data_IF_585632115326
#
_entry.id   IF_585632115326
#
_cell.length_a   1.000
_cell.length_b   1.000
_cell.length_c   1.000
_cell.angle_alpha   90.00
_cell.angle_beta   90.00
_cell.angle_gamma   90.00
#
_symmetry.space_group_name_H-M   'P 1'
#
loop_
_entity.id
_entity.type
_entity.pdbx_description
1 polymer ?
#
# COMPACT_ATOMS: atom_id res chain seq x y z
N UNK A 1 -9.69 -18.37 -11.40
CA UNK A 1 -8.77 -17.26 -11.50
C UNK A 1 -8.17 -16.90 -10.22
N UNK A 2 -7.00 -16.07 -10.34
CA UNK A 2 -6.40 -15.49 -9.08
C UNK A 2 -6.80 -13.66 -8.80
N UNK A 3 -7.62 -13.28 -8.38
CA UNK A 3 -7.59 -11.88 -8.65
C UNK A 3 -7.37 -11.34 -7.15
N UNK A 4 -7.01 -10.05 -7.31
CA UNK A 4 -6.48 -9.31 -6.11
C UNK A 4 -7.07 -8.12 -6.43
N UNK A 5 -8.72 -8.26 -4.91
CA UNK A 5 -9.45 -6.62 -5.11
C UNK A 5 -8.87 -5.50 -4.28
N UNK A 6 -9.01 -4.41 -4.53
CA UNK A 6 -8.44 -3.23 -3.57
C UNK A 6 -9.58 -2.10 -3.71
N UNK A 7 -9.87 -0.97 -2.38
CA UNK A 7 -10.57 -0.39 -2.49
C UNK A 7 -10.18 0.72 -3.33
N UNK A 8 -8.76 0.81 -3.61
CA UNK A 8 -8.10 1.75 -4.11
C UNK A 8 -8.06 2.23 -5.71
N UNK A 9 -8.61 3.52 -6.55
CA UNK A 9 -8.75 4.05 -8.14
C UNK A 9 -7.29 4.70 -8.20
N UNK A 10 -6.34 5.06 -7.52
CA UNK A 10 -5.65 5.66 -8.04
C UNK A 10 -4.01 4.84 -7.61
N UNK A 11 -3.17 5.76 -6.82
CA UNK A 11 -1.62 5.41 -6.14
C UNK A 11 -1.95 3.64 -5.61
N UNK A 12 -2.99 3.70 -4.78
CA UNK A 12 -2.61 2.10 -4.50
C UNK A 12 -3.13 1.21 -5.54
N UNK A 13 -4.38 1.50 -5.93
CA UNK A 13 -4.54 0.66 -7.60
C UNK A 13 -3.15 0.35 -8.37
N UNK A 14 -2.41 1.16 -9.31
CA UNK A 14 -1.45 1.26 -9.61
C UNK A 14 -0.62 0.41 -8.58
N UNK A 15 -0.16 0.12 -7.59
CA UNK A 15 0.66 0.04 -6.55
C UNK A 15 0.46 -1.52 -6.86
N UNK A 16 -0.57 -2.08 -6.96
CA UNK A 16 -0.92 -3.64 -6.87
C UNK A 16 -0.83 -3.91 -8.31
N UNK A 17 -1.09 -3.37 -9.35
CA UNK A 17 -0.41 -3.76 -10.63
C UNK A 17 1.31 -3.89 -10.64
N UNK A 18 1.86 -2.62 -9.87
CA UNK A 18 3.26 -3.06 -9.93
C UNK A 18 3.52 -4.26 -9.33
N UNK A 19 3.31 -4.86 -7.96
CA UNK A 19 2.89 -5.96 -7.92
C UNK A 19 3.37 -6.94 -8.44
N UNK A 20 1.71 -6.82 -9.28
CA UNK A 20 1.24 -8.53 -10.02
C UNK A 20 2.40 -8.12 -10.84
N UNK A 21 2.91 -7.13 -12.06
CA UNK A 21 4.13 -7.40 -12.81
C UNK A 21 5.43 -7.66 -12.29
N UNK A 22 5.43 -7.67 -11.33
CA UNK A 22 6.96 -7.42 -10.65
C UNK A 22 7.08 -9.18 -9.68
N UNK A 23 6.04 -9.56 -9.23
CA UNK A 23 6.10 -11.05 -8.76
C UNK A 23 5.44 -11.96 -8.88
N UNK A 24 4.01 -11.76 -10.50
CA UNK A 24 3.57 -12.64 -10.75
C UNK A 24 2.97 -12.37 -12.32
N UNK A 25 4.19 -12.15 -13.08
CA UNK A 25 4.19 -11.87 -13.87
C UNK A 25 2.75 -11.26 -14.73
N UNK A 26 1.79 -10.57 -14.29
CA UNK A 26 0.91 -9.86 -14.15
C UNK A 26 -0.25 -10.62 -14.70
N UNK A 27 -0.10 -12.21 -13.91
CA UNK A 27 -0.79 -13.29 -13.94
C UNK A 27 -2.51 -12.96 -12.79
N UNK A 28 -2.46 -12.19 -12.17
CA UNK A 28 -3.30 -12.17 -11.06
C UNK A 28 -4.50 -11.29 -11.86
N UNK A 29 -5.86 -11.05 -11.88
CA UNK A 29 -6.33 -10.27 -12.28
C UNK A 29 -6.75 -8.49 -10.94
N UNK A 30 -6.22 -8.10 -11.42
CA UNK A 30 -6.45 -6.62 -10.64
C UNK A 30 -7.59 -6.04 -10.78
N UNK A 31 -8.43 -5.49 -9.88
CA UNK A 31 -9.72 -5.00 -9.96
C UNK A 31 -9.67 -3.68 -8.96
N UNK A 32 -10.00 -2.94 -8.78
CA UNK A 32 -10.77 -1.48 -7.86
C UNK A 32 -12.21 -1.96 -8.23
N UNK A 33 -12.40 -1.90 -6.77
CA UNK A 33 -14.16 -1.79 -6.21
C UNK A 33 -14.29 -0.07 -6.05
N UNK A 34 -13.08 0.78 -5.67
CA UNK A 34 -13.65 2.07 -5.56
C UNK A 34 -13.78 2.51 -3.92
N UNK A 35 -13.93 1.48 -3.06
CA UNK A 35 -14.18 1.89 -1.77
C UNK A 35 -14.35 0.88 -0.63
N UNK A 36 -13.79 0.56 0.22
CA UNK A 36 -14.41 -0.37 1.48
C UNK A 36 -15.68 -0.92 1.52
N UNK A 37 -16.61 -0.35 1.14
CA UNK A 37 -18.09 -0.34 0.88
C UNK A 37 -18.37 -1.00 -0.47
N UNK A 38 -17.49 -0.80 -1.61
CA UNK A 38 -17.70 -1.47 -2.52
C UNK A 38 -16.93 -2.91 -2.52
N UNK A 39 -15.82 -2.68 -1.35
CA UNK A 39 -15.50 -4.29 -1.51
C UNK A 39 -16.26 -5.71 -0.83
N UNK A 40 -16.91 -5.12 0.25
CA UNK A 40 -18.10 -5.49 0.86
C UNK A 40 -19.03 -6.24 -0.03
N UNK A 41 -19.67 -5.22 -0.96
CA UNK A 41 -20.63 -5.62 -1.52
C UNK A 41 -20.40 -6.62 -2.67
N UNK A 42 -18.66 -6.08 -3.35
CA UNK A 42 -18.15 -7.50 -4.46
C UNK A 42 -18.26 -8.83 -3.82
N UNK A 43 -17.67 -8.96 -2.23
CA UNK A 43 -17.59 -10.19 -1.42
C UNK A 43 -19.10 -10.87 -1.68
N UNK A 44 -19.68 -10.27 -1.08
CA UNK A 44 -20.68 -10.45 -0.73
C UNK A 44 -21.54 -11.23 -2.15
N UNK A 45 -21.51 -10.80 -3.62
CA UNK A 45 -21.41 -11.23 -4.56
C UNK A 45 -20.75 -11.95 -5.06
N UNK A 46 -20.05 -12.32 -4.32
CA UNK A 46 -18.60 -13.56 -4.93
C UNK A 46 -19.00 -14.82 -5.37
N UNK A 47 -19.73 -15.23 -6.93
CA UNK A 47 -19.64 -16.49 -7.08
C UNK A 47 -18.53 -17.17 -7.72
N UNK A 48 -17.42 -17.51 -7.03
CA UNK A 48 -16.32 -18.13 -6.82
C UNK A 48 -16.62 -19.67 -7.53
N UNK A 49 -16.05 -19.85 -9.03
CA UNK A 49 -15.66 -20.88 -9.43
C UNK A 49 -14.97 -21.79 -8.69
N UNK A 50 -15.28 -23.38 -8.69
CA UNK A 50 -14.29 -24.31 -7.55
C UNK A 50 -12.85 -23.95 -7.52
N UNK A 51 -12.00 -23.53 -9.00
CA UNK A 51 -10.83 -22.99 -8.20
C UNK A 51 -10.62 -21.66 -8.34
N UNK A 52 -11.33 -20.88 -8.11
CA UNK A 52 -11.11 -19.18 -8.19
C UNK A 52 -10.79 -18.77 -6.67
N UNK A 53 -9.38 -18.55 -6.33
CA UNK A 53 -9.05 -17.24 -5.29
C UNK A 53 -9.30 -15.79 -5.40
N UNK A 54 -9.75 -15.22 -4.40
CA UNK A 54 -9.73 -14.03 -4.24
C UNK A 54 -8.82 -13.04 -3.05
N UNK A 55 -8.19 -12.36 -3.27
CA UNK A 55 -7.42 -11.55 -2.32
C UNK A 55 -8.01 -10.38 -2.34
N UNK A 56 -7.76 -9.24 -0.70
CA UNK A 56 -8.52 -9.02 -0.79
C UNK A 56 -7.10 -7.25 0.13
N UNK A 57 -7.18 -6.55 -0.72
CA UNK A 57 -6.70 -5.38 -0.03
C UNK A 57 -7.54 -4.69 0.63
N UNK A 58 -7.62 -4.56 1.92
CA UNK A 58 -8.17 -3.83 2.74
C UNK A 58 -7.56 -3.03 3.66
N UNK A 59 -7.91 -1.53 3.57
CA UNK A 59 -7.34 -0.63 4.59
C UNK A 59 -8.02 -0.91 5.84
N UNK A 60 -7.52 -1.69 7.01
CA UNK A 60 -7.71 -1.90 8.25
C UNK A 60 -7.38 -1.21 9.44
N UNK A 61 -7.86 -0.07 9.58
CA UNK A 61 -7.31 0.76 10.80
C UNK A 61 -8.40 0.86 11.90
N UNK A 62 -7.86 0.10 13.48
CA UNK A 62 -8.91 -0.28 14.50
C UNK A 62 -9.57 1.08 14.90
N UNK A 63 -8.65 2.42 15.04
CA UNK A 63 -9.92 3.11 15.37
C UNK A 63 -10.58 4.16 14.51
N UNK A 64 -10.86 3.37 13.72
CA UNK A 64 -12.22 3.74 12.95
C UNK A 64 -13.48 2.60 13.21
N UNK A 65 -14.40 2.96 13.88
CA UNK A 65 -15.54 2.09 13.83
C UNK A 65 -15.94 1.25 12.60
N UNK A 66 -16.49 2.42 11.79
CA UNK A 66 -17.27 1.96 10.25
C UNK A 66 -16.35 0.49 9.63
N UNK A 67 -15.01 1.26 9.93
CA UNK A 67 -13.84 0.08 8.80
C UNK A 67 -13.81 -1.18 9.66
N UNK A 68 -13.84 -1.44 11.54
CA UNK A 68 -13.78 -2.59 11.98
C UNK A 68 -15.12 -3.09 11.70
N UNK A 69 -16.09 -2.83 11.65
CA UNK A 69 -17.47 -3.21 11.24
C UNK A 69 -17.64 -4.03 9.89
N UNK A 70 -16.84 -3.22 8.97
CA UNK A 70 -16.37 -3.87 7.76
C UNK A 70 -15.60 -5.24 7.75
N UNK A 71 -14.86 -4.79 8.05
CA UNK A 71 -13.61 -6.00 8.52
C UNK A 71 -13.90 -7.34 9.59
N UNK A 72 -14.78 -6.95 10.38
CA UNK A 72 -15.55 -8.35 10.69
C UNK A 72 -16.66 -8.92 9.81
N UNK A 73 -17.27 -8.14 8.80
CA UNK A 73 -18.19 -8.95 8.06
C UNK A 73 -17.43 -9.76 6.95
N UNK A 74 -16.19 -8.81 6.24
CA UNK A 74 -15.57 -9.82 5.65
C UNK A 74 -14.62 -10.72 6.34
N UNK A 75 -14.36 -10.72 7.41
CA UNK A 75 -13.48 -11.49 8.41
C UNK A 75 -14.19 -13.27 8.19
N UNK A 76 -15.90 -12.98 8.41
CA UNK A 76 -17.04 -13.68 8.58
C UNK A 76 -16.90 -14.44 7.54
N UNK A 77 -16.89 -13.68 6.32
CA UNK A 77 -17.16 -14.42 4.50
C UNK A 77 -15.86 -15.39 4.71
N UNK A 78 -14.30 -14.46 5.03
CA UNK A 78 -12.98 -15.63 4.62
C UNK A 78 -13.04 -16.87 5.56
N UNK A 79 -13.25 -16.88 6.51
CA UNK A 79 -13.86 -17.83 7.26
C UNK A 79 -14.91 -19.17 6.74
N UNK A 80 -15.99 -18.81 6.03
CA UNK A 80 -16.79 -19.37 5.53
C UNK A 80 -16.14 -19.99 4.52
N UNK A 81 -14.77 -19.06 3.75
CA UNK A 81 -14.72 -19.29 2.08
C UNK A 81 -13.82 -20.53 1.75
N UNK A 82 -13.43 -21.10 2.91
CA UNK A 82 -12.74 -22.53 2.25
C UNK A 82 -11.24 -22.59 1.76
N UNK A 83 -10.93 -21.21 1.79
CA UNK A 83 -9.43 -20.43 1.34
C UNK A 83 -9.88 -20.16 0.35
N UNK A 84 -11.03 -19.94 -0.28
CA UNK A 84 -11.50 -18.83 -1.45
C UNK A 84 -11.03 -17.22 -1.44
N UNK A 85 -11.05 -17.06 -0.25
CA UNK A 85 -11.18 -15.31 -0.14
C UNK A 85 -10.22 -15.44 1.13
N UNK A 86 -9.20 -14.36 1.03
CA UNK A 86 -8.15 -14.04 1.88
C UNK A 86 -8.20 -13.10 2.37
N UNK A 87 -8.29 -12.37 3.13
CA UNK A 87 -8.03 -10.66 3.35
C UNK A 87 -6.24 -10.39 3.63
N UNK A 88 -5.60 -9.29 3.33
CA UNK A 88 -4.28 -9.21 3.15
C UNK A 88 -4.20 -8.83 4.83
N UNK A 89 -3.12 -9.28 5.47
CA UNK A 89 -2.70 -8.55 6.79
C UNK A 89 -2.01 -6.86 6.26
N UNK A 90 -2.93 -5.72 6.11
CA UNK A 90 -2.24 -4.70 5.38
C UNK A 90 -3.30 -3.82 6.76
N UNK A 91 -2.08 -2.58 7.42
CA UNK A 91 -3.14 -1.32 8.01
C UNK A 91 -3.66 -0.15 7.05
N UNK A 92 -3.20 0.37 6.49
CA UNK A 92 -3.40 1.00 5.23
C UNK A 92 -2.50 1.39 3.66
N UNK A 93 -2.85 1.47 2.89
CA UNK A 93 -1.37 1.68 1.70
C UNK A 93 -0.62 2.83 1.96
N UNK A 94 -1.12 3.69 2.46
CA UNK A 94 -0.05 4.78 3.38
C UNK A 94 1.01 4.31 4.40
N UNK A 95 0.96 3.15 4.68
CA UNK A 95 1.56 2.31 5.68
C UNK A 95 2.28 1.61 5.15
N UNK A 96 2.44 1.34 4.00
CA UNK A 96 3.16 0.79 2.73
C UNK A 96 4.33 1.57 2.51
N UNK A 97 3.56 2.51 2.21
CA UNK A 97 4.59 3.81 1.62
C UNK A 97 5.74 4.08 2.67
N UNK A 98 5.11 4.80 3.65
CA UNK A 98 5.81 4.95 4.70
C UNK A 98 7.06 4.23 5.34
N UNK A 99 6.64 3.13 5.01
CA UNK A 99 7.71 1.96 5.57
C UNK A 99 8.54 1.58 4.81
N UNK A 100 8.38 2.02 3.79
CA UNK A 100 10.03 2.10 2.75
C UNK A 100 10.99 2.74 3.05
N UNK A 101 12.21 1.60 3.21
CA UNK A 101 13.47 2.03 4.22
C UNK A 101 14.13 3.13 3.56
N UNK A 102 14.09 2.81 2.13
CA UNK A 102 14.83 4.44 1.21
C UNK A 102 13.67 5.33 0.85
N UNK A 103 12.66 5.20 1.23
CA UNK A 103 11.55 6.45 1.13
C UNK A 103 12.52 7.78 1.04
N UNK A 104 12.91 8.47 2.31
CA UNK A 104 13.65 9.72 2.78
C UNK A 104 14.62 9.54 1.23
N UNK A 105 15.43 9.27 1.04
CA UNK A 105 16.36 9.22 0.28
C UNK A 105 15.86 9.65 -1.07
N UNK A 106 14.62 8.56 -1.72
CA UNK A 106 14.43 8.25 -2.79
C UNK A 106 13.52 9.72 -3.00
N UNK A 107 12.69 10.17 -2.10
CA UNK A 107 11.84 11.47 -2.37
C UNK A 107 13.03 12.76 -2.32
N UNK A 108 14.06 12.86 -1.64
CA UNK A 108 14.53 13.62 -1.03
C UNK A 108 14.17 14.72 -0.16
N UNK A 109 13.66 14.12 0.87
CA UNK A 109 13.07 15.00 2.04
C UNK A 109 14.20 14.71 3.18
N UNK A 110 14.71 15.90 2.92
CA UNK A 110 15.97 16.03 4.37
C UNK A 110 15.71 16.76 5.99
N UNK A 111 14.23 17.10 5.97
CA UNK A 111 13.79 17.87 7.00
C UNK A 111 14.02 17.10 8.04
N UNK A 112 14.88 17.14 8.68
CA UNK A 112 15.39 15.84 10.03
C UNK A 112 13.66 15.92 11.27
N UNK A 113 13.20 16.77 11.37
CA UNK A 113 11.77 16.44 12.28
C UNK A 113 10.80 15.61 11.54
N UNK A 114 10.61 15.83 10.14
CA UNK A 114 9.70 14.64 9.65
C UNK A 114 10.35 13.35 9.32
N UNK A 115 11.58 12.92 9.07
CA UNK A 115 11.90 11.86 9.34
C UNK A 115 11.71 11.39 10.49
N UNK A 116 12.16 12.05 11.73
CA UNK A 116 11.82 11.47 13.20
C UNK A 116 10.45 11.47 13.28
N UNK A 117 9.33 11.93 13.00
CA UNK A 117 7.92 11.72 13.55
C UNK A 117 7.65 10.93 12.40
N UNK A 118 8.15 9.94 11.47
CA UNK A 118 7.80 9.25 10.33
C UNK A 118 7.92 7.56 11.28
N UNK A 119 9.73 7.93 11.77
CA UNK A 119 10.10 6.91 12.79
C UNK A 119 9.31 6.49 14.09
N UNK A 120 9.05 7.56 14.59
CA UNK A 120 8.58 7.38 15.72
C UNK A 120 7.08 6.94 15.26
N UNK A 121 6.16 7.38 14.62
CA UNK A 121 4.57 6.95 14.04
C UNK A 121 4.60 5.40 13.66
N UNK A 122 5.34 5.02 12.67
CA UNK A 122 6.38 3.68 12.59
C UNK A 122 6.52 2.69 13.37
N UNK A 123 7.61 3.28 14.14
CA UNK A 123 7.32 2.17 15.52
C UNK A 123 6.28 2.54 16.84
N UNK A 124 5.58 3.14 16.74
CA UNK A 124 4.04 2.92 17.66
C UNK A 124 2.83 2.37 16.97
N UNK A 125 2.97 1.96 15.60
CA UNK A 125 1.72 1.08 15.04
C UNK A 125 2.10 -0.42 15.79
N UNK A 126 0.74 -0.52 16.54
CA UNK A 126 0.59 -1.91 17.12
C UNK A 126 -0.93 -2.17 16.57
N UNK A 127 -1.11 -3.44 16.60
CA UNK A 127 -2.69 -3.64 16.47
C UNK A 127 -3.39 -3.15 15.21
N UNK A 128 -3.23 -2.99 14.12
CA UNK A 128 -3.43 -1.95 13.34
C UNK A 128 -3.92 -0.24 13.54
N UNK A 129 -2.92 0.00 14.74
CA UNK A 129 -3.25 1.37 14.70
C UNK A 129 -2.18 2.07 15.44
N UNK A 130 -2.16 3.72 15.64
CA UNK A 130 -0.78 4.53 16.09
C UNK A 130 -1.37 4.18 17.93
N UNK A 131 -0.04 3.51 18.18
CA UNK A 131 -0.29 3.24 20.15
C UNK A 131 0.72 5.02 20.68
N UNK A 132 -0.42 6.06 20.72
CA UNK A 132 -0.23 7.19 21.70
C UNK A 132 1.44 7.17 22.74
N UNK A 133 0.87 5.99 23.36
CA UNK A 133 1.91 5.33 24.67
C UNK A 133 3.38 5.19 24.24
N UNK A 134 3.37 4.91 23.16
CA UNK A 134 4.95 4.36 22.88
C UNK A 134 5.76 5.23 22.19
N UNK A 135 5.02 6.49 21.65
CA UNK A 135 5.68 7.82 20.95
C UNK A 135 6.19 8.93 22.42
N UNK A 136 7.38 8.66 22.38
CA UNK A 136 8.46 9.67 23.61
C UNK A 136 8.60 10.80 23.09
N UNK A 137 8.10 11.00 22.07
CA UNK A 137 8.97 12.19 20.97
C UNK A 137 7.59 13.73 21.13
N UNK A 138 7.94 14.89 21.71
CA UNK A 138 7.29 15.40 22.15
C UNK A 138 6.50 16.69 20.65
N UNK A 139 7.16 16.70 20.13
CA UNK A 139 6.89 16.81 18.32
C UNK A 139 5.84 15.94 17.69
N UNK A 140 6.43 14.75 17.72
CA UNK A 140 5.75 13.94 16.91
C UNK A 140 4.06 14.05 18.04
N UNK A 141 4.03 13.61 19.26
CA UNK A 141 2.70 13.92 20.13
C UNK A 141 2.02 15.29 19.35
N UNK A 142 2.96 16.38 19.16
CA UNK A 142 2.33 17.65 18.99
C UNK A 142 1.93 17.68 17.32
N UNK A 143 2.34 16.89 16.39
CA UNK A 143 2.34 16.67 15.45
C UNK A 143 0.75 16.01 15.18
N UNK A 144 0.59 15.06 15.75
CA UNK A 144 -0.30 14.42 16.19
C UNK A 144 -1.82 14.57 16.73
N UNK A 145 -1.43 15.65 17.76
CA UNK A 145 -2.66 16.30 18.51
C UNK A 145 -3.19 17.40 17.24
N UNK A 146 -2.59 17.96 16.43
CA UNK A 146 -2.83 18.59 15.64
C UNK A 146 -4.15 18.53 14.47
N UNK A 147 -4.86 17.06 14.62
CA UNK A 147 -5.33 16.25 13.98
C UNK A 147 -6.85 17.08 14.69
N UNK A 148 -7.68 17.45 14.24
CA UNK A 148 -9.19 17.55 14.97
C UNK A 148 -10.31 16.21 15.12
N UNK A 149 -9.73 15.55 14.18
CA UNK A 149 -10.51 14.38 14.30
C UNK A 149 -9.12 12.89 14.13
N UNK A 150 -8.57 12.67 15.41
CA UNK A 150 -7.15 11.61 14.71
C UNK A 150 -7.84 10.49 14.46
N UNK A 151 -6.93 9.97 13.73
CA UNK A 151 -7.16 8.46 12.91
C UNK A 151 -5.54 7.90 12.53
N UNK A 152 -5.57 7.01 12.57
CA UNK A 152 -4.45 6.49 11.93
C UNK A 152 -3.93 6.83 10.96
N UNK A 153 -5.22 6.26 10.25
CA UNK A 153 -5.42 6.77 8.44
C UNK A 153 -4.56 8.10 8.18
N UNK A 154 -5.83 8.94 8.68
CA UNK A 154 -5.46 10.14 8.49
C UNK A 154 -3.82 10.93 8.93
N UNK A 155 -3.41 10.12 9.84
CA UNK A 155 -1.49 10.69 10.18
C UNK A 155 -1.32 10.29 9.00
N UNK A 156 -1.00 9.00 9.05
CA UNK A 156 -0.61 8.29 7.50
C UNK A 156 -0.50 8.89 6.16
N UNK A 157 -1.87 9.11 6.07
CA UNK A 157 -2.06 9.65 4.45
C UNK A 157 -1.73 11.41 4.59
N UNK A 158 -1.59 11.80 5.79
CA UNK A 158 -0.56 13.92 5.85
C UNK A 158 1.16 12.92 5.56
N UNK A 159 1.00 12.51 6.87
CA UNK A 159 2.54 11.94 6.33
C UNK A 159 3.22 11.82 4.68
N UNK A 160 2.71 10.61 4.32
CA UNK A 160 2.56 10.48 3.23
C UNK A 160 2.90 11.42 2.07
N UNK A 161 1.58 12.36 2.09
CA UNK A 161 1.59 13.85 1.65
C UNK A 161 3.02 14.85 1.55
N UNK A 162 3.88 14.93 2.90
CA UNK A 162 4.47 15.49 3.41
C UNK A 162 6.63 14.97 2.95
N UNK A 163 6.01 13.55 2.47
CA UNK A 163 7.41 13.05 1.96
C UNK A 163 7.11 13.30 0.41
N UNK A 164 6.00 12.91 -0.20
CA UNK A 164 5.59 12.59 -1.62
C UNK A 164 5.41 14.02 -2.25
N UNK A 165 4.72 14.61 -1.73
CA UNK A 165 4.23 16.87 -2.58
C UNK A 165 5.58 17.27 -2.28
N UNK A 166 6.91 17.20 -2.22
CA UNK A 166 7.85 17.97 -2.58
C UNK A 166 7.98 18.00 -3.98
N UNK A 167 9.15 19.15 -4.44
CA UNK A 167 9.31 19.72 -5.50
C UNK A 167 9.69 18.39 -6.84
N UNK A 168 9.92 17.06 -6.20
CA UNK A 168 10.87 16.39 -7.02
C UNK A 168 9.59 15.29 -6.80
N UNK A 169 8.73 15.32 -6.30
CA UNK A 169 7.32 14.60 -6.52
C UNK A 169 5.93 15.17 -6.34
N UNK A 170 6.12 16.27 -6.89
CA UNK A 170 4.75 17.31 -7.08
C UNK A 170 3.42 16.47 -8.10
N UNK A 171 3.60 15.14 -7.20
CA UNK A 171 2.58 14.35 -7.82
C UNK A 171 1.50 14.01 -6.94
N UNK A 172 0.04 14.44 -6.94
CA UNK A 172 -0.78 14.33 -6.66
C UNK A 172 -1.40 12.86 -6.58
N UNK A 173 -1.51 11.91 -5.60
CA UNK A 173 -1.89 10.52 -5.11
C UNK A 173 -1.96 9.96 -6.88
N UNK A 174 -2.73 10.41 -7.35
CA UNK A 174 -3.33 9.46 -8.96
C UNK A 174 -1.93 9.56 -9.50
N UNK A 175 -1.10 9.97 -9.67
CA UNK A 175 0.35 10.60 -10.61
C UNK A 175 1.23 9.64 -10.18
N UNK A 176 1.39 9.55 -8.68
CA UNK A 176 2.30 8.65 -7.97
C UNK A 176 2.05 7.61 -8.59
N UNK A 177 0.57 6.98 -8.39
CA UNK A 177 0.14 6.18 -8.46
C UNK A 177 0.29 5.15 -10.24
N UNK A 178 0.36 6.16 -11.24
CA UNK A 178 0.85 6.00 -12.22
C UNK A 178 2.76 5.55 -12.23
N UNK A 179 3.55 6.60 -11.25
CA UNK A 179 4.67 6.48 -11.55
C UNK A 179 5.06 4.86 -11.07
N UNK A 180 4.33 4.05 -9.91
CA UNK A 180 4.53 2.92 -10.02
C UNK A 180 4.58 1.72 -10.67
N UNK A 181 3.56 2.03 -11.55
CA UNK A 181 3.29 0.87 -12.37
C UNK A 181 4.19 1.26 -14.00
N UNK A 182 4.55 2.21 -14.08
CA UNK A 182 5.24 2.56 -15.54
C UNK A 182 6.54 3.20 -15.13
N UNK A 183 7.68 2.75 -15.76
CA UNK A 183 9.02 3.40 -15.92
C UNK A 183 8.83 4.62 -16.17
N UNK A 184 9.94 5.39 -15.77
CA UNK A 184 9.67 7.11 -15.67
C UNK A 184 8.57 7.63 -16.60
N UNK A 185 7.64 7.98 -16.42
CA UNK A 185 6.39 8.76 -17.41
C UNK A 185 6.53 9.82 -18.12
N UNK A 186 7.89 10.64 -17.51
CA UNK A 186 8.20 11.90 -17.81
C UNK A 186 8.32 12.24 -19.26
N UNK A 187 8.37 10.59 -20.20
CA UNK A 187 9.03 11.04 -21.49
C UNK A 187 7.97 10.30 -22.34
N UNK A 188 6.47 10.20 -21.36
CA UNK A 188 5.47 9.93 -22.19
C UNK A 188 4.22 11.42 -21.86
N UNK A 189 4.54 11.80 -20.98
CA UNK A 189 3.64 13.23 -20.51
C UNK A 189 3.94 14.54 -20.20
N UNK A 190 5.84 15.12 -20.87
CA UNK A 190 6.59 15.72 -20.53
C UNK A 190 5.94 17.31 -19.70
N UNK A 191 4.91 17.44 -20.25
CA UNK A 191 3.91 18.54 -19.95
C UNK A 191 2.82 18.64 -18.54
N UNK A 192 2.71 17.20 -18.48
CA UNK A 192 1.91 16.97 -17.70
C UNK A 192 2.16 16.49 -16.08
N UNK A 193 3.33 15.89 -15.91
CA UNK A 193 4.02 14.76 -15.02
C UNK A 193 5.09 16.14 -14.70
N UNK A 194 4.79 16.66 -13.90
CA UNK A 194 6.09 17.43 -12.90
C UNK A 194 6.48 17.05 -11.78
N UNK A 195 6.76 15.36 -12.19
CA UNK A 195 7.26 14.45 -10.84
C UNK A 195 8.84 14.88 -10.84
N UNK A 196 9.98 15.68 -10.69
CA UNK A 196 10.62 15.53 -10.38
C UNK A 196 11.61 15.70 -11.64
N UNK A 197 12.69 14.60 -11.43
CA UNK A 197 13.83 14.36 -11.99
C UNK A 197 12.94 12.97 -12.67
N UNK A 198 13.47 12.68 -14.38
CA UNK A 198 13.16 11.96 -14.96
C UNK A 198 14.04 10.14 -14.59
N UNK A 199 15.07 10.61 -14.20
CA UNK A 199 16.09 10.06 -14.17
C UNK A 199 15.46 9.41 -12.40
N UNK A 200 14.87 9.26 -12.06
CA UNK A 200 15.15 8.99 -10.09
C UNK A 200 14.06 7.77 -9.99
N UNK A 201 13.66 7.79 -10.53
CA UNK A 201 12.89 5.99 -10.50
C UNK A 201 12.63 5.02 -11.66
N UNK A 202 13.27 4.25 -11.57
CA UNK A 202 13.55 3.39 -12.58
C UNK A 202 13.02 2.10 -11.90
N UNK A 203 12.30 0.97 -12.71
CA UNK A 203 11.76 -0.30 -12.82
C UNK A 203 12.30 -1.02 -11.46
N UNK A 204 13.63 -0.88 -11.41
CA UNK A 204 14.44 -1.50 -10.68
C UNK A 204 14.79 -1.10 -9.26
N UNK A 205 15.18 0.20 -9.41
CA UNK A 205 14.26 1.16 -7.81
C UNK A 205 13.41 0.79 -7.31
N UNK A 206 12.50 0.73 -8.45
CA UNK A 206 10.97 0.50 -7.08
C UNK A 206 10.93 -0.81 -6.85
N UNK A 207 11.40 -1.90 -7.93
CA UNK A 207 11.78 -3.03 -7.16
C UNK A 207 12.93 -3.38 -6.27
N UNK A 208 13.83 -3.38 -5.83
CA UNK A 208 14.48 -2.94 -4.90
C UNK A 208 13.59 -2.40 -3.57
N UNK A 209 12.92 -0.87 -3.63
CA UNK A 209 12.31 -1.03 -2.44
C UNK A 209 11.31 -1.91 -2.14
N UNK A 210 10.14 -2.13 -2.96
CA UNK A 210 9.29 -3.45 -2.76
C UNK A 210 10.14 -4.67 -1.64
N UNK A 211 11.50 -5.25 -2.39
CA UNK A 211 11.94 -6.58 -1.77
C UNK A 211 12.43 -6.26 -0.50
N UNK A 212 12.99 -5.18 -0.16
CA UNK A 212 14.03 -4.35 1.26
C UNK A 212 12.80 -4.24 2.35
N UNK A 213 11.63 -3.68 1.30
CA UNK A 213 10.44 -3.64 3.10
C UNK A 213 10.11 -4.86 3.76
N UNK A 214 10.59 -4.85 4.67
CA UNK A 214 9.75 -6.10 5.34
C UNK A 214 8.75 -6.19 5.30
N UNK A 215 7.64 -4.74 5.97
CA UNK A 215 6.55 -4.86 5.70
C UNK A 215 5.95 -5.01 4.51
N UNK A 216 6.42 -4.46 3.16
CA UNK A 216 6.05 -4.81 2.39
C UNK A 216 5.99 -6.39 1.25
N UNK A 217 7.17 -7.07 2.42
CA UNK A 217 7.35 -8.36 1.91
C UNK A 217 6.30 -9.46 2.36
N UNK A 218 5.59 -8.99 3.91
CA UNK A 218 5.19 -9.52 4.59
C UNK A 218 3.39 -9.34 3.79
N UNK A 219 3.25 -8.59 3.55
CA UNK A 219 2.26 -8.24 2.63
C UNK A 219 1.81 -9.21 1.46
N UNK A 220 2.88 -9.53 1.15
CA UNK A 220 3.23 -9.70 -0.69
C UNK A 220 3.74 -11.53 -0.22
N UNK A 221 4.43 -11.95 0.63
CA UNK A 221 4.48 -12.87 1.11
C UNK A 221 2.74 -13.61 1.68
N UNK A 222 2.00 -13.50 1.46
CA UNK A 222 0.21 -13.80 2.02
C UNK A 222 0.06 -13.98 0.30
N UNK A 223 -0.24 -13.50 -0.64
CA UNK A 223 -0.23 -13.77 -2.57
C UNK A 223 1.26 -14.41 -2.41
N UNK A 224 2.23 -14.65 -2.42
CA UNK A 224 3.17 -15.87 -2.71
C UNK A 224 2.90 -17.06 -2.21
N UNK A 225 2.23 -17.14 -1.23
CA UNK A 225 1.92 -17.87 -0.93
C UNK A 225 0.72 -19.51 -1.91
N UNK A 226 0.36 -18.07 -2.91
CA UNK A 226 -0.37 -18.53 -4.34
C UNK A 226 0.29 -19.89 -4.56
N UNK A 227 -0.48 -21.00 -5.14
CA UNK A 227 0.67 -21.79 -5.98
C UNK A 227 0.89 -21.18 -7.17
N UNK A 228 2.13 -21.16 -7.25
CA UNK A 228 2.44 -20.27 -8.84
C UNK A 228 3.15 -21.82 -9.53
N UNK A 229 2.11 -22.34 -10.64
CA UNK A 229 2.43 -22.95 -11.69
C UNK A 229 3.91 -23.25 -11.56
N UNK A 230 4.69 -24.55 -11.44
CA UNK A 230 6.01 -24.28 -11.70
C UNK A 230 6.95 -24.10 -12.78
N UNK A 231 7.24 -23.01 -13.27
CA UNK A 231 7.82 -22.60 -14.65
C UNK A 231 8.21 -21.59 -14.96
N UNK A 232 9.54 -20.87 -14.07
CA UNK A 232 10.68 -19.88 -14.49
C UNK A 232 10.81 -19.70 -13.01
N UNK A 233 11.85 -19.84 -12.58
CA UNK A 233 13.03 -20.07 -11.73
C UNK A 233 13.50 -18.39 -12.16
N UNK A 234 12.79 -17.07 -12.21
CA UNK A 234 13.75 -15.87 -12.29
C UNK A 234 14.73 -16.09 -11.63
N UNK A 235 16.43 -16.11 -12.03
CA UNK A 235 17.26 -15.96 -11.84
C UNK A 235 18.18 -14.61 -11.57
N UNK A 236 17.35 -13.90 -9.81
CA UNK A 236 18.11 -12.90 -9.61
C UNK A 236 19.53 -13.19 -9.63
N UNK A 237 20.29 -12.92 -10.11
CA UNK A 237 21.73 -12.91 -10.32
C UNK A 237 21.88 -11.73 -9.49
N UNK A 238 22.78 -11.86 -8.58
CA UNK A 238 23.14 -10.62 -7.78
C UNK A 238 24.53 -9.62 -8.30
#
# INVERSE_FOLDING_TARGET
MTYLWTEDTGAGFHFWKLVNRLFFDDELVIESKGSNQGLLDAVSDLDTKEDDKCYVAFDYVVDNQDIRNKYRLLKSIEESSEGKFIILDMICFEYLILAFEKLVEWTGTGKMDKVKIREEVLAAVENHRINLSKINDEKTLQYIAGFKRYSTERVMKALVGEFTQNEKWSVKGKLMGECWYKDCCVSEHPDSLRCGKPETVSGDEKMGMLIQSKKVQKVIATLLNYPQKKENKVHYNC
#
